data_IF_051083890076
#
_entry.id   IF_051083890076
#
_cell.length_a   1.000
_cell.length_b   1.000
_cell.length_c   1.000
_cell.angle_alpha   90.00
_cell.angle_beta   90.00
_cell.angle_gamma   90.00
#
_symmetry.space_group_name_H-M   'P 1'
#
loop_
_entity.id
_entity.type
_entity.pdbx_description
1 polymer ?
#
# COMPACT_ATOMS: atom_id res chain seq x y z
N UNK A 1 21.88 0.45 -16.59
CA UNK A 1 21.23 1.41 -17.60
C UNK A 1 19.73 2.05 -16.90
N UNK A 2 20.40 3.85 -17.00
CA UNK A 2 19.01 4.59 -16.64
C UNK A 2 17.82 4.76 -17.62
N UNK A 3 16.72 4.66 -17.83
CA UNK A 3 15.57 4.33 -18.42
C UNK A 3 15.74 6.03 -19.26
N UNK A 4 16.09 6.22 -20.67
CA UNK A 4 16.36 7.25 -21.29
C UNK A 4 15.10 8.35 -21.13
N UNK A 5 13.83 7.74 -20.90
CA UNK A 5 12.61 7.96 -20.78
C UNK A 5 11.99 8.33 -19.61
N UNK A 6 12.86 8.20 -18.40
CA UNK A 6 12.45 8.65 -17.28
C UNK A 6 12.04 10.21 -17.12
N UNK A 7 11.11 10.62 -17.14
CA UNK A 7 10.67 11.92 -16.95
C UNK A 7 10.87 12.48 -15.52
N UNK A 8 11.80 13.33 -15.07
CA UNK A 8 12.30 14.31 -14.18
C UNK A 8 10.96 14.14 -13.30
N UNK A 9 11.75 13.60 -11.83
CA UNK A 9 10.49 13.94 -10.85
C UNK A 9 10.41 15.40 -10.63
N UNK A 10 8.90 16.04 -10.52
CA UNK A 10 8.32 16.75 -10.21
C UNK A 10 8.40 17.26 -8.55
N UNK A 11 9.50 17.64 -8.23
CA UNK A 11 10.12 17.97 -6.54
C UNK A 11 8.58 18.55 -6.34
N UNK A 12 8.12 19.78 -7.08
CA UNK A 12 6.80 20.74 -6.29
C UNK A 12 5.68 19.93 -6.04
N UNK A 13 5.36 18.70 -6.91
CA UNK A 13 4.39 17.62 -6.81
C UNK A 13 4.94 17.17 -5.61
N UNK A 14 5.79 16.34 -5.59
CA UNK A 14 6.64 15.95 -4.55
C UNK A 14 6.16 16.36 -2.97
N UNK A 15 6.93 17.98 -3.12
CA UNK A 15 6.64 18.43 -1.47
C UNK A 15 5.32 19.40 -0.97
N UNK A 16 4.36 18.96 -2.39
CA UNK A 16 2.88 19.60 -1.76
C UNK A 16 2.56 17.92 -1.53
N UNK A 17 2.78 17.19 -2.04
CA UNK A 17 2.10 15.84 -1.36
C UNK A 17 2.59 15.40 -0.16
N UNK A 18 3.30 15.27 -0.01
CA UNK A 18 4.19 15.43 1.30
C UNK A 18 3.64 16.66 2.25
N UNK A 19 3.58 17.76 2.11
CA UNK A 19 2.39 18.51 3.02
C UNK A 19 1.02 18.13 3.14
N UNK A 20 0.44 17.41 2.02
CA UNK A 20 -0.62 17.33 2.37
C UNK A 20 -0.76 15.95 3.82
N UNK A 21 0.17 15.11 3.53
CA UNK A 21 -0.13 13.70 4.36
C UNK A 21 0.65 14.52 5.81
N UNK A 22 0.88 15.56 5.48
CA UNK A 22 1.29 16.03 7.09
C UNK A 22 -0.11 16.74 8.06
N UNK A 23 -0.64 17.68 7.12
CA UNK A 23 -1.68 18.51 7.16
C UNK A 23 -3.00 17.83 7.07
N UNK A 24 -3.45 17.28 6.16
CA UNK A 24 -4.97 17.05 5.98
C UNK A 24 -4.70 15.06 6.63
N UNK A 25 -4.10 14.44 6.15
CA UNK A 25 -3.88 12.93 6.32
C UNK A 25 -3.38 12.85 8.21
N UNK A 26 -2.72 14.15 9.08
CA UNK A 26 -2.70 13.94 10.01
C UNK A 26 -1.07 12.87 10.15
N UNK A 27 -0.74 12.92 9.26
CA UNK A 27 0.89 11.55 9.26
C UNK A 27 1.78 12.22 9.66
N UNK A 28 3.17 11.75 10.90
CA UNK A 28 3.87 12.49 11.15
C UNK A 28 4.92 12.76 10.50
N UNK A 29 5.88 12.98 10.28
CA UNK A 29 7.42 12.88 9.18
C UNK A 29 7.97 11.58 9.59
N UNK A 30 8.24 11.34 10.54
CA UNK A 30 8.63 9.82 11.20
C UNK A 30 7.34 8.79 10.71
N UNK A 31 6.41 8.62 10.64
CA UNK A 31 5.45 7.62 10.04
C UNK A 31 5.76 7.84 8.55
N UNK A 32 6.23 8.86 7.92
CA UNK A 32 6.27 9.03 6.31
C UNK A 32 7.62 8.74 6.02
N UNK A 33 8.80 8.58 6.60
CA UNK A 33 9.76 8.20 6.46
C UNK A 33 9.65 6.70 6.68
N UNK A 34 9.52 6.44 7.89
CA UNK A 34 9.23 5.06 8.43
C UNK A 34 8.68 3.49 7.07
N UNK A 35 7.05 4.33 6.41
CA UNK A 35 6.88 3.91 5.57
C UNK A 35 7.26 3.82 4.50
N UNK A 36 8.13 4.80 3.77
CA UNK A 36 9.15 5.06 3.01
C UNK A 36 10.06 3.97 2.30
N UNK A 37 10.67 3.85 3.85
CA UNK A 37 11.87 3.10 4.29
C UNK A 37 10.80 1.50 4.15
N UNK A 38 10.49 1.21 4.60
CA UNK A 38 9.82 0.09 4.86
C UNK A 38 9.16 -0.20 3.64
N UNK A 39 8.38 0.11 2.69
CA UNK A 39 8.16 0.12 1.01
C UNK A 39 9.41 0.18 0.15
N UNK A 40 10.12 0.53 0.55
CA UNK A 40 11.15 0.99 -0.61
C UNK A 40 12.08 -0.40 0.11
N UNK A 41 12.40 -1.32 0.47
CA UNK A 41 13.49 -2.41 1.04
C UNK A 41 11.81 -3.73 0.56
N UNK A 42 10.94 -3.62 0.86
CA UNK A 42 9.71 -4.42 0.22
C UNK A 42 9.81 -4.80 -1.68
N UNK A 43 9.89 -6.30 -1.75
CA UNK A 43 10.40 -6.84 -3.30
C UNK A 43 9.04 -6.42 -4.13
N UNK A 44 8.09 -5.53 -3.46
CA UNK A 44 6.57 -6.11 -4.47
C UNK A 44 6.35 -4.21 -4.45
N UNK A 45 6.42 -3.59 -3.39
CA UNK A 45 6.57 -1.97 -3.19
C UNK A 45 7.16 -1.66 -3.31
N UNK A 46 8.72 -1.59 -3.43
CA UNK A 46 9.72 -0.48 -3.96
C UNK A 46 9.54 -0.15 -5.66
N UNK A 47 9.25 -1.26 -6.44
CA UNK A 47 8.54 -0.96 -7.54
C UNK A 47 7.54 -0.02 -7.95
N UNK A 48 6.36 -0.22 -6.86
CA UNK A 48 4.76 0.59 -7.28
C UNK A 48 4.87 2.03 -6.22
N UNK A 49 6.03 2.20 -5.22
CA UNK A 49 6.18 3.35 -4.86
C UNK A 49 7.37 4.45 -5.18
N UNK A 50 7.21 4.93 -6.01
CA UNK A 50 8.55 5.78 -6.91
C UNK A 50 7.98 7.62 -6.28
N UNK A 51 7.10 7.69 -5.79
CA UNK A 51 6.83 8.80 -5.28
C UNK A 51 5.65 9.19 -4.22
N UNK A 52 5.76 10.19 -2.79
CA UNK A 52 4.93 10.36 -2.01
C UNK A 52 3.48 9.90 -2.61
N UNK A 53 3.10 10.75 -3.93
CA UNK A 53 1.42 10.29 -4.58
C UNK A 53 1.30 8.69 -4.37
N UNK A 54 2.04 8.24 -5.14
CA UNK A 54 1.76 6.53 -4.93
C UNK A 54 2.06 6.07 -3.40
N UNK A 55 3.00 6.84 -2.54
CA UNK A 55 2.91 6.76 -1.10
C UNK A 55 1.42 6.65 -0.09
N UNK A 56 1.03 8.11 -0.89
CA UNK A 56 -0.29 8.74 -0.17
C UNK A 56 -1.23 7.74 -0.36
N UNK A 57 -1.75 7.36 -1.96
CA UNK A 57 -2.49 6.45 -2.45
C UNK A 57 -2.68 5.37 -2.11
N UNK A 58 -1.69 4.48 -1.71
CA UNK A 58 -1.45 3.21 -1.53
C UNK A 58 -1.52 2.88 0.53
N UNK A 59 -1.48 3.70 1.24
CA UNK A 59 -1.05 4.16 2.41
C UNK A 59 -1.95 3.03 3.29
N UNK A 60 -2.92 3.07 3.02
CA UNK A 60 -3.63 1.88 3.71
C UNK A 60 -3.57 0.47 3.45
N UNK A 61 -3.13 0.15 2.29
CA UNK A 61 -2.55 -1.27 2.02
C UNK A 61 -1.93 -1.39 2.86
N UNK A 62 -0.48 -0.15 2.51
CA UNK A 62 0.96 -0.80 3.28
C UNK A 62 0.91 -0.59 4.81
N UNK A 63 0.08 0.15 4.86
CA UNK A 63 -0.35 -0.24 6.87
C UNK A 63 -0.36 -1.43 7.11
N UNK A 64 -1.64 -1.97 6.23
CA UNK A 64 -2.58 -3.35 6.79
C UNK A 64 -1.62 -4.39 6.47
N UNK A 65 -0.31 -4.36 5.10
CA UNK A 65 0.29 -5.57 5.31
C UNK A 65 1.51 -5.21 6.55
N UNK A 66 2.05 -4.07 6.33
CA UNK A 66 3.39 -4.25 7.53
C UNK A 66 2.38 -4.59 8.67
N UNK A 67 1.52 -3.94 9.15
CA UNK A 67 0.76 -4.78 10.69
C UNK A 67 0.31 -6.48 10.81
N UNK A 68 0.27 -6.57 9.17
CA UNK A 68 0.26 -8.16 9.20
C UNK A 68 1.94 -8.98 9.10
N UNK A 69 2.15 -9.50 10.00
CA UNK A 69 3.41 -10.89 9.75
C UNK A 69 2.91 -11.26 9.37
N UNK A 70 3.60 -11.59 8.24
CA UNK A 70 3.89 -12.22 6.71
C UNK A 70 2.56 -13.36 7.00
N UNK A 71 1.31 -13.27 6.65
CA UNK A 71 0.63 -14.47 6.25
C UNK A 71 1.39 -15.42 5.42
N UNK A 72 2.25 -16.34 5.74
CA UNK A 72 2.51 -17.72 5.28
C UNK A 72 0.93 -18.40 5.39
N UNK A 73 0.58 -18.16 4.54
CA UNK A 73 -0.36 -19.25 4.09
C UNK A 73 -0.37 -20.45 4.40
N UNK A 74 -0.44 -20.89 5.62
CA UNK A 74 -0.84 -21.80 6.03
C UNK A 74 -1.98 -22.93 6.10
N UNK A 75 -1.24 -23.35 4.95
CA UNK A 75 -2.92 -23.92 4.32
C UNK A 75 -3.52 -23.06 3.90
N UNK A 76 -4.26 -23.25 2.54
CA UNK A 76 -5.47 -22.65 2.25
C UNK A 76 -6.31 -24.30 2.34
N UNK A 77 -7.15 -24.02 3.46
CA UNK A 77 -8.19 -24.79 3.62
C UNK A 77 -9.22 -25.27 2.63
N UNK A 78 -9.10 -26.18 1.76
CA UNK A 78 -9.64 -26.71 0.92
C UNK A 78 -11.26 -25.74 0.62
N UNK A 79 -11.53 -25.09 -0.30
CA UNK A 79 -12.59 -24.34 -1.05
C UNK A 79 -13.51 -25.03 -0.66
N UNK A 80 -14.43 -25.21 0.44
CA UNK A 80 -15.76 -25.58 -0.17
C UNK A 80 -17.07 -25.27 -0.97
N UNK A 81 -16.58 -26.00 -2.17
CA UNK A 81 -17.25 -25.52 -3.44
C UNK A 81 -18.75 -25.59 -3.00
N UNK A 82 -19.26 -26.70 -2.40
CA UNK A 82 -20.95 -26.89 -2.22
C UNK A 82 -21.49 -26.00 -0.64
N UNK A 83 -20.54 -24.92 -0.54
CA UNK A 83 -20.64 -24.32 1.39
C UNK A 83 -22.03 -23.43 0.01
N UNK A 84 -23.20 -23.55 0.81
CA UNK A 84 -24.55 -22.67 -0.01
C UNK A 84 -24.74 -21.78 1.06
N UNK A 85 -24.04 -21.75 2.31
CA UNK A 85 -24.65 -20.83 3.04
C UNK A 85 -25.26 -19.68 2.98
N UNK A 86 -24.29 -19.04 1.77
CA UNK A 86 -24.66 -17.93 1.27
C UNK A 86 -26.26 -17.44 0.70
N UNK A 87 -27.33 -18.75 0.32
CA UNK A 87 -28.16 -18.56 -0.54
C UNK A 87 -29.18 -18.32 0.63
N UNK A 88 -28.80 -19.01 1.71
CA UNK A 88 -30.22 -18.65 3.17
C UNK A 88 -31.20 -17.47 3.24
N UNK A 89 -30.04 -15.93 3.13
CA UNK A 89 -30.11 -15.23 3.86
C UNK A 89 -30.87 -14.44 2.47
N UNK A 90 -31.88 -14.83 1.71
CA UNK A 90 -32.57 -14.03 0.28
C UNK A 90 -34.20 -14.49 0.21
N UNK A 91 -34.81 -15.46 1.26
CA UNK A 91 -35.74 -16.01 1.22
C UNK A 91 -36.85 -15.25 2.16
N UNK A 92 -36.62 -14.53 2.92
CA UNK A 92 -37.40 -13.55 3.76
C UNK A 92 -37.89 -12.16 3.00
#
# INVERSE_FOLDING_TARGET
MINPTCKAPDMTAWSNTVRLMRQIDNRSHQDICGMYDWASKDSFWHRNILSPDALRKQWDKLTMQRSTPGIQVAGKSKVDLNNTDWIYGVLE
#
